data_IF_080238933170
#
_entry.id   IF_080238933170
#
_cell.length_a   1.000
_cell.length_b   1.000
_cell.length_c   1.000
_cell.angle_alpha   90.00
_cell.angle_beta   90.00
_cell.angle_gamma   90.00
#
_symmetry.space_group_name_H-M   'P 1'
#
loop_
_entity.id
_entity.type
_entity.pdbx_description
1 polymer ?
#
# COMPACT_ATOMS: atom_id res chain seq x y z
N UNK A 1 19.35 30.00 9.63
CA UNK A 1 18.42 28.45 9.79
C UNK A 1 18.29 27.27 8.46
N UNK A 2 18.58 26.48 8.96
CA UNK A 2 18.77 25.39 7.78
C UNK A 2 18.87 24.04 8.49
N UNK A 3 18.91 23.85 9.24
CA UNK A 3 18.34 22.40 9.73
C UNK A 3 17.93 21.51 8.87
N UNK A 4 16.54 21.90 8.49
CA UNK A 4 15.83 20.39 7.60
C UNK A 4 17.38 20.08 6.23
N UNK A 5 17.86 21.30 5.68
CA UNK A 5 18.60 21.13 4.69
C UNK A 5 20.02 20.26 5.36
N UNK A 6 20.64 20.91 6.35
CA UNK A 6 22.00 20.06 6.53
C UNK A 6 21.08 18.92 7.15
N UNK A 7 20.30 18.14 7.31
CA UNK A 7 19.63 17.26 7.76
C UNK A 7 19.78 16.07 6.49
N UNK A 8 19.06 16.12 5.33
CA UNK A 8 19.14 15.89 4.12
C UNK A 8 20.29 15.82 3.47
N UNK A 9 21.24 16.79 3.14
CA UNK A 9 22.41 16.74 2.96
C UNK A 9 23.39 15.95 3.92
N UNK A 10 23.13 15.12 4.96
CA UNK A 10 24.14 14.64 5.61
C UNK A 10 23.10 12.82 5.43
N UNK A 11 22.27 13.20 5.31
CA UNK A 11 21.41 11.82 4.70
C UNK A 11 21.86 11.07 3.30
N UNK A 12 22.14 12.16 2.17
CA UNK A 12 22.36 11.83 1.21
C UNK A 12 23.68 11.96 1.20
N UNK A 13 24.96 12.51 2.11
CA UNK A 13 26.34 11.96 1.86
C UNK A 13 26.41 10.65 2.42
N UNK A 14 25.35 10.19 3.38
CA UNK A 14 25.39 9.02 3.74
C UNK A 14 24.92 7.89 2.55
N UNK A 15 23.86 8.20 2.29
CA UNK A 15 23.06 7.65 0.94
C UNK A 15 24.27 6.79 -0.08
N UNK A 16 24.94 8.30 -0.66
CA UNK A 16 26.00 7.91 -1.61
C UNK A 16 27.66 6.97 -0.72
N UNK A 17 27.84 7.18 0.37
CA UNK A 17 29.03 6.33 0.76
C UNK A 17 28.08 5.26 1.09
N UNK A 18 27.41 4.84 1.20
CA UNK A 18 26.48 3.17 0.86
C UNK A 18 26.43 2.83 -0.63
N UNK A 19 26.88 3.66 -1.66
CA UNK A 19 26.50 3.07 -3.00
C UNK A 19 25.24 3.16 -3.75
N UNK A 20 24.37 3.95 -2.69
CA UNK A 20 23.23 4.87 -3.27
C UNK A 20 23.14 4.81 -4.46
N UNK A 21 22.20 4.45 -5.79
CA UNK A 21 22.76 4.97 -7.16
C UNK A 21 21.97 6.07 -6.95
N UNK A 22 20.63 6.59 -6.10
CA UNK A 22 19.31 7.47 -6.35
C UNK A 22 18.86 7.39 -4.94
N UNK A 23 18.16 8.38 -4.61
CA UNK A 23 17.31 8.78 -3.66
C UNK A 23 16.55 9.67 -3.68
N UNK A 24 15.11 9.20 -3.37
CA UNK A 24 13.61 9.87 -3.78
C UNK A 24 12.95 10.23 -2.19
N UNK A 25 11.85 10.50 -2.24
CA UNK A 25 11.09 10.82 -1.02
C UNK A 25 9.35 10.98 -1.73
N UNK A 26 8.38 11.01 -0.82
CA UNK A 26 7.33 11.48 -1.62
C UNK A 26 6.71 12.69 -0.24
N UNK A 27 6.16 13.47 -0.87
CA UNK A 27 5.72 14.93 -0.40
C UNK A 27 4.37 14.74 -1.40
N UNK A 28 3.29 15.98 -0.67
CA UNK A 28 2.06 16.17 -0.83
C UNK A 28 2.24 17.62 -1.76
N UNK A 29 1.34 17.77 -2.48
CA UNK A 29 1.28 19.31 -3.58
C UNK A 29 1.09 20.56 -2.57
N UNK A 30 0.37 20.20 -1.54
CA UNK A 30 -0.03 21.07 -0.26
C UNK A 30 0.95 21.25 0.43
N UNK A 31 2.36 20.51 0.71
CA UNK A 31 4.00 20.88 1.47
C UNK A 31 4.77 21.77 0.61
N UNK A 32 4.24 22.96 0.40
CA UNK A 32 5.18 24.26 -0.22
C UNK A 32 6.97 23.98 0.21
N UNK A 33 6.95 24.22 1.48
CA UNK A 33 7.56 24.00 2.37
C UNK A 33 9.04 22.70 2.08
N UNK A 34 8.08 21.74 2.64
CA UNK A 34 9.26 20.22 1.45
C UNK A 34 9.46 20.79 0.53
N UNK A 35 8.07 21.38 -0.93
CA UNK A 35 8.75 20.81 -2.09
C UNK A 35 9.51 21.34 -2.54
N UNK A 36 9.63 22.84 -1.63
CA UNK A 36 10.78 24.08 -2.04
C UNK A 36 12.03 23.27 -1.42
N UNK A 37 12.37 22.89 -0.77
CA UNK A 37 13.22 22.49 -0.04
C UNK A 37 13.84 21.54 -1.10
N UNK A 38 13.35 20.31 -1.42
CA UNK A 38 13.69 19.25 -2.29
C UNK A 38 14.25 19.99 -3.75
N UNK A 39 13.33 20.44 -4.52
CA UNK A 39 13.25 20.89 -5.63
C UNK A 39 14.15 22.04 -5.91
N UNK A 40 14.17 23.36 -5.03
CA UNK A 40 15.01 24.22 -5.15
C UNK A 40 16.19 24.08 -4.27
N UNK A 41 16.53 23.22 -3.67
CA UNK A 41 17.56 23.38 -2.48
C UNK A 41 18.43 22.22 -2.71
N UNK A 42 17.77 20.53 -2.58
CA UNK A 42 18.40 19.64 -2.66
C UNK A 42 18.35 18.96 -4.64
N UNK A 43 17.96 19.72 -5.79
CA UNK A 43 17.95 19.42 -7.18
C UNK A 43 17.19 18.44 -7.05
N UNK A 44 15.83 17.86 -6.23
CA UNK A 44 15.42 17.03 -6.46
C UNK A 44 14.06 17.12 -7.90
N UNK A 45 13.91 16.01 -8.87
CA UNK A 45 12.95 15.89 -9.64
C UNK A 45 11.68 15.69 -9.38
N UNK A 46 11.10 15.81 -9.96
CA UNK A 46 9.31 15.28 -9.97
C UNK A 46 9.72 14.04 -11.15
N UNK A 47 9.37 13.03 -10.66
CA UNK A 47 9.56 11.73 -11.11
C UNK A 47 8.04 11.42 -11.70
N UNK A 48 7.25 10.47 -10.74
CA UNK A 48 6.28 10.11 -10.64
C UNK A 48 5.11 10.81 -9.66
N UNK A 49 3.95 10.81 -10.20
CA UNK A 49 2.68 10.65 -8.98
C UNK A 49 2.15 9.52 -8.79
N UNK A 50 2.13 9.10 -7.26
CA UNK A 50 1.06 7.76 -6.61
C UNK A 50 0.25 8.40 -5.45
N UNK A 51 -0.75 7.64 -5.09
CA UNK A 51 -1.31 7.51 -3.87
C UNK A 51 -0.48 6.21 -2.86
N UNK A 52 -0.65 6.76 -1.80
CA UNK A 52 -0.78 5.79 -0.48
C UNK A 52 -2.29 5.29 -0.11
N UNK A 53 -2.80 4.31 -0.52
CA UNK A 53 -4.35 4.26 -0.44
C UNK A 53 -4.15 3.37 1.28
N UNK A 54 -4.88 4.18 2.15
CA UNK A 54 -5.01 3.40 3.28
C UNK A 54 -6.15 3.13 4.17
N UNK A 55 -6.45 1.59 4.23
CA UNK A 55 -8.35 1.64 4.78
C UNK A 55 -7.48 0.99 6.57
N UNK A 56 -8.74 1.27 6.94
CA UNK A 56 -9.03 0.61 8.35
C UNK A 56 -9.16 -1.00 8.29
N UNK A 57 -8.85 -1.42 9.61
CA UNK A 57 -8.90 -2.97 9.50
C UNK A 57 -10.14 -3.16 10.91
N UNK A 58 -11.17 -3.84 10.32
CA UNK A 58 -12.30 -3.75 10.70
C UNK A 58 -12.82 -5.06 11.69
N UNK A 59 -13.42 -5.08 12.81
CA UNK A 59 -13.79 -6.51 13.74
C UNK A 59 -14.26 -7.48 13.12
N UNK A 60 -15.24 -7.25 11.83
CA UNK A 60 -15.72 -8.30 11.51
C UNK A 60 -14.67 -8.55 10.14
N UNK A 61 -15.15 -9.68 9.05
CA UNK A 61 -14.52 -10.42 7.98
C UNK A 61 -15.31 -9.39 6.98
N UNK A 62 -14.46 -9.44 5.69
CA UNK A 62 -14.72 -8.97 4.81
C UNK A 62 -14.71 -10.55 3.78
N UNK A 63 -16.39 -10.53 2.93
CA UNK A 63 -16.15 -11.76 2.13
C UNK A 63 -15.34 -11.75 0.49
N UNK A 64 -14.71 -13.09 0.56
CA UNK A 64 -14.17 -13.37 -0.13
C UNK A 64 -14.88 -13.85 -1.82
N UNK A 65 -15.45 -13.56 -2.71
CA UNK A 65 -16.15 -13.66 -3.66
C UNK A 65 -16.19 -15.38 -4.05
N UNK A 66 -17.13 -16.30 -4.48
CA UNK A 66 -16.81 -17.70 -3.91
C UNK A 66 -16.22 -18.26 -5.54
N UNK A 67 -16.05 -17.31 -6.17
CA UNK A 67 -15.65 -17.39 -7.78
C UNK A 67 -14.33 -17.01 -7.94
N UNK A 68 -13.57 -16.52 -6.63
CA UNK A 68 -11.78 -16.41 -6.45
C UNK A 68 -11.66 -17.38 -5.29
N UNK A 69 -10.36 -18.05 -5.51
CA UNK A 69 -9.66 -18.51 -4.60
C UNK A 69 -8.60 -17.89 -4.49
N UNK A 70 -7.74 -17.62 -2.99
CA UNK A 70 -6.83 -17.24 -2.76
C UNK A 70 -5.79 -17.96 -2.24
N UNK A 71 -5.06 -17.97 -2.86
CA UNK A 71 -3.41 -19.12 -2.33
C UNK A 71 -2.15 -18.20 -1.30
N UNK A 72 -2.09 -18.37 -0.26
CA UNK A 72 -0.86 -17.73 0.02
C UNK A 72 0.66 -18.91 -0.67
N UNK A 73 1.31 -18.16 -1.02
CA UNK A 73 2.92 -19.23 -1.92
C UNK A 73 4.03 -18.79 -1.16
N UNK A 74 4.52 -19.86 -0.81
CA UNK A 74 6.17 -19.52 -0.54
C UNK A 74 6.88 -18.69 -0.63
N UNK A 75 8.32 -17.98 -0.39
CA UNK A 75 8.72 -16.66 -0.36
C UNK A 75 9.58 -17.11 -1.67
N UNK A 76 9.88 -18.14 -2.02
CA UNK A 76 10.63 -18.71 -3.30
C UNK A 76 9.82 -18.48 -4.73
N UNK A 77 8.57 -18.75 -4.49
CA UNK A 77 7.76 -18.75 -5.59
C UNK A 77 7.42 -17.46 -5.68
N UNK A 78 7.05 -16.72 -4.77
CA UNK A 78 6.95 -15.01 -4.63
C UNK A 78 8.10 -14.69 -5.90
N UNK A 79 9.17 -14.68 -5.39
CA UNK A 79 10.50 -14.53 -5.99
C UNK A 79 10.21 -14.28 -7.76
N UNK A 80 10.29 -15.50 -8.14
CA UNK A 80 10.23 -16.13 -9.35
C UNK A 80 8.87 -15.08 -9.85
N UNK A 81 7.63 -15.37 -9.44
CA UNK A 81 6.96 -14.16 -10.00
C UNK A 81 7.21 -12.65 -10.27
N UNK A 82 7.62 -12.11 -8.99
CA UNK A 82 8.19 -10.73 -8.78
C UNK A 82 9.44 -10.66 -9.78
N UNK A 83 9.97 -11.09 -10.10
CA UNK A 83 11.49 -10.88 -11.28
C UNK A 83 10.58 -11.03 -12.63
N UNK A 84 9.60 -12.25 -12.58
CA UNK A 84 9.32 -12.48 -14.19
C UNK A 84 8.29 -11.06 -14.16
N UNK A 85 7.79 -10.53 -13.15
CA UNK A 85 6.63 -9.79 -13.68
C UNK A 85 7.31 -8.54 -13.58
N UNK A 86 8.19 -7.77 -12.79
CA UNK A 86 8.69 -6.37 -12.39
C UNK A 86 10.00 -6.14 -12.72
N UNK A 87 10.74 -7.15 -12.90
CA UNK A 87 12.52 -6.87 -13.52
C UNK A 87 12.61 -5.61 -14.22
N UNK A 88 11.95 -5.27 -15.18
CA UNK A 88 11.50 -4.00 -15.84
C UNK A 88 11.36 -2.80 -15.09
N UNK A 89 10.82 -2.71 -14.30
CA UNK A 89 10.17 -1.39 -13.30
C UNK A 89 11.45 -0.85 -12.68
N UNK A 90 11.56 0.67 -13.00
CA UNK A 90 12.50 1.13 -12.49
C UNK A 90 13.10 0.90 -10.92
N UNK A 91 12.08 0.47 -10.11
CA UNK A 91 12.81 0.61 -8.30
C UNK A 91 12.89 -0.80 -8.26
N UNK A 92 12.49 -1.86 -9.20
CA UNK A 92 12.54 -3.02 -8.28
C UNK A 92 14.13 -3.79 -8.08
N UNK A 93 13.81 -4.24 -6.36
CA UNK A 93 14.66 -4.68 -5.79
C UNK A 93 15.61 -5.86 -6.16
N UNK A 94 16.65 -5.45 -6.07
CA UNK A 94 17.40 -6.97 -6.86
C UNK A 94 17.79 -8.00 -5.64
N UNK A 95 17.48 -7.51 -4.83
CA UNK A 95 17.78 -8.63 -3.36
C UNK A 95 16.06 -8.51 -3.31
N UNK A 96 15.09 -8.83 -3.77
CA UNK A 96 13.43 -9.27 -3.68
C UNK A 96 13.39 -10.56 -2.90
N UNK A 97 14.05 -11.76 -2.78
CA UNK A 97 14.15 -12.42 -2.13
C UNK A 97 14.75 -12.22 -1.00
N UNK A 98 15.59 -11.88 0.05
CA UNK A 98 15.85 -11.07 1.11
C UNK A 98 14.39 -10.58 0.99
N UNK A 99 13.96 -9.42 0.79
CA UNK A 99 12.55 -8.65 0.98
C UNK A 99 11.51 -9.49 1.70
N UNK A 100 11.34 -10.67 0.36
CA UNK A 100 10.06 -11.65 0.83
C UNK A 100 10.54 -12.68 1.90
N UNK A 101 11.73 -13.14 2.15
CA UNK A 101 12.56 -13.53 3.34
C UNK A 101 12.27 -13.27 4.64
N UNK A 102 12.09 -12.01 4.86
CA UNK A 102 12.23 -10.79 5.70
C UNK A 102 11.17 -11.46 7.16
N UNK A 103 11.16 -11.77 7.97
CA UNK A 103 10.28 -12.14 9.39
C UNK A 103 8.92 -11.33 9.17
N UNK A 104 9.49 -9.52 9.00
CA UNK A 104 8.08 -8.85 8.77
C UNK A 104 7.09 -9.03 7.40
N UNK A 105 7.89 -9.84 6.65
CA UNK A 105 6.91 -10.46 5.08
C UNK A 105 6.44 -11.59 5.96
N UNK A 106 5.01 -11.23 6.18
CA UNK A 106 3.68 -12.15 6.56
C UNK A 106 3.59 -13.21 5.58
N UNK A 107 3.65 -13.41 4.48
CA UNK A 107 2.58 -14.08 3.24
C UNK A 107 2.97 -13.21 1.95
N UNK A 108 2.81 -13.84 1.02
CA UNK A 108 2.35 -13.55 -0.86
C UNK A 108 1.23 -14.15 -0.77
N UNK A 109 -0.01 -13.49 -1.29
CA UNK A 109 -1.21 -13.98 -1.84
C UNK A 109 -0.80 -13.69 -3.02
N UNK A 110 -2.13 -14.87 -3.81
CA UNK A 110 -2.42 -15.17 -4.92
C UNK A 110 -3.72 -15.09 -5.49
N UNK A 111 -4.83 -14.19 -5.84
CA UNK A 111 -6.24 -14.63 -6.28
C UNK A 111 -5.95 -15.47 -7.88
N UNK A 112 -6.76 -16.57 -8.11
CA UNK A 112 -7.21 -16.72 -9.41
C UNK A 112 -8.50 -17.01 -9.37
N UNK A 113 -9.22 -17.30 -10.67
CA UNK A 113 -10.78 -17.71 -10.39
C UNK A 113 -10.88 -19.25 -9.94
N UNK A 114 -12.16 -19.30 -9.82
CA UNK A 114 -12.26 -20.93 -8.84
C UNK A 114 -12.41 -21.95 -9.62
N UNK A 115 -12.46 -21.54 -11.00
CA UNK A 115 -12.46 -22.41 -11.87
C UNK A 115 -11.69 -23.36 -12.38
N UNK A 116 -10.13 -22.65 -12.45
CA UNK A 116 -8.97 -22.76 -13.08
C UNK A 116 -8.13 -24.03 -12.24
N UNK A 117 -7.15 -24.44 -12.58
CA UNK A 117 -6.48 -25.93 -12.22
C UNK A 117 -5.83 -25.33 -11.16
N UNK A 118 -5.35 -23.88 -10.98
CA UNK A 118 -4.88 -23.75 -10.18
C UNK A 118 -4.97 -22.92 -8.53
N UNK A 119 -6.73 -23.40 -8.41
CA UNK A 119 -7.73 -23.02 -8.00
C UNK A 119 -7.91 -23.94 -6.48
N UNK A 120 -7.73 -25.46 -7.15
CA UNK A 120 -7.81 -26.63 -6.82
C UNK A 120 -6.60 -26.50 -5.44
N UNK A 121 -5.24 -26.39 -6.00
CA UNK A 121 -4.27 -26.25 -5.43
C UNK A 121 -3.03 -25.36 -6.28
N UNK A 122 -2.27 -24.66 -4.92
CA UNK A 122 -1.25 -24.06 -5.61
C UNK A 122 -0.16 -24.78 -6.62
N UNK A 123 -0.46 -25.39 -7.84
CA UNK A 123 0.53 -26.21 -8.75
C UNK A 123 2.33 -25.59 -8.93
N UNK A 124 2.29 -24.88 -8.06
CA UNK A 124 4.05 -24.63 -7.95
C UNK A 124 4.00 -23.43 -9.20
N UNK A 125 5.22 -22.60 -8.74
CA UNK A 125 5.61 -21.18 -9.60
C UNK A 125 5.75 -21.38 -11.05
N UNK A 126 6.66 -22.73 -11.81
CA UNK A 126 6.75 -23.41 -12.86
C UNK A 126 5.54 -23.85 -13.47
N UNK A 127 4.71 -24.27 -12.90
CA UNK A 127 3.55 -24.35 -13.80
C UNK A 127 2.50 -23.25 -13.80
N UNK A 128 2.64 -22.66 -12.75
CA UNK A 128 1.47 -21.73 -13.08
C UNK A 128 2.36 -20.35 -13.81
N UNK A 129 3.53 -20.54 -14.22
CA UNK A 129 4.15 -19.71 -14.82
C UNK A 129 3.98 -20.11 -16.59
N UNK A 130 3.48 -21.33 -16.51
CA UNK A 130 3.73 -22.36 -17.79
C UNK A 130 2.28 -21.89 -18.36
N UNK A 131 1.45 -22.02 -17.60
CA UNK A 131 -0.37 -21.86 -17.76
C UNK A 131 -0.87 -21.03 -16.48
N UNK A 132 -0.42 -19.56 -16.83
CA UNK A 132 -1.42 -18.78 -16.29
C UNK A 132 -2.67 -18.83 -16.85
N UNK A 133 -3.54 -18.81 -15.17
CA UNK A 133 -4.92 -18.41 -15.68
C UNK A 133 -5.28 -17.08 -16.20
N UNK A 134 -6.21 -16.96 -16.89
CA UNK A 134 -7.02 -16.08 -17.66
C UNK A 134 -6.67 -14.70 -17.30
N UNK A 135 -7.19 -14.42 -16.09
CA UNK A 135 -7.21 -13.59 -14.70
C UNK A 135 -6.27 -14.04 -14.00
N UNK A 136 -5.60 -13.27 -13.26
CA UNK A 136 -5.08 -13.52 -11.80
C UNK A 136 -4.67 -11.68 -10.66
N UNK A 137 -4.47 -11.58 -10.02
CA UNK A 137 -3.69 -10.52 -9.03
C UNK A 137 -2.67 -11.24 -7.91
N UNK A 138 -1.38 -10.53 -7.82
CA UNK A 138 -0.47 -11.07 -6.49
C UNK A 138 -0.32 -9.84 -5.57
N UNK A 139 0.04 -10.07 -4.35
CA UNK A 139 0.42 -9.28 -3.20
C UNK A 139 1.08 -9.85 -2.32
N UNK A 140 2.60 -9.16 -2.07
CA UNK A 140 3.04 -9.31 -0.61
C UNK A 140 2.60 -8.70 0.69
N UNK A 141 2.24 -9.05 1.99
CA UNK A 141 2.21 -8.69 2.85
C UNK A 141 3.09 -8.41 3.86
N UNK A 142 2.98 -6.86 4.37
CA UNK A 142 4.43 -6.72 5.31
C UNK A 142 3.89 -6.21 6.75
N UNK A 143 4.25 -6.58 7.53
CA UNK A 143 4.30 -5.97 9.18
C UNK A 143 5.03 -4.79 9.32
N UNK A 144 4.87 -3.64 9.09
CA UNK A 144 5.15 -2.43 9.55
C UNK A 144 4.78 -1.96 10.87
N UNK A 145 4.38 -2.99 11.75
CA UNK A 145 4.08 -2.47 13.31
C UNK A 145 5.57 -2.85 14.00
N UNK A 146 6.03 -4.15 13.45
CA UNK A 146 7.22 -4.73 13.71
C UNK A 146 8.56 -3.36 13.90
N UNK A 147 8.22 -2.61 12.71
CA UNK A 147 9.32 -1.45 12.72
C UNK A 147 8.99 0.15 13.68
N UNK A 148 7.60 0.57 13.32
CA UNK A 148 7.51 1.83 13.33
C UNK A 148 5.65 1.35 13.94
N UNK A 149 5.50 2.45 14.92
CA UNK A 149 4.12 2.88 15.08
C UNK A 149 3.81 4.33 14.55
N UNK A 150 2.25 4.29 13.56
CA UNK A 150 1.77 5.66 13.41
C UNK A 150 0.50 6.01 14.58
N UNK A 151 0.68 7.02 14.49
CA UNK A 151 -0.41 7.96 15.31
C UNK A 151 -0.84 9.50 14.79
N UNK A 152 -1.90 9.20 14.64
CA UNK A 152 -2.84 10.64 14.10
C UNK A 152 -3.32 11.46 14.93
N UNK A 153 -2.07 12.50 15.32
CA UNK A 153 -2.41 13.85 15.80
C UNK A 153 -3.58 14.92 14.91
N UNK A 154 -3.86 15.57 15.91
CA UNK A 154 -4.75 16.63 15.45
C UNK A 154 -6.21 16.75 15.26
N UNK A 155 -6.40 15.44 15.89
CA UNK A 155 -8.02 15.36 16.07
C UNK A 155 -8.66 16.04 17.77
N UNK A 156 -9.63 16.60 16.85
CA UNK A 156 -10.45 16.86 18.42
C UNK A 156 -11.10 15.94 19.15
N UNK A 157 -11.40 16.05 20.14
CA UNK A 157 -11.74 15.09 21.44
C UNK A 157 -13.39 14.50 21.09
N UNK A 158 -14.21 15.22 20.68
CA UNK A 158 -15.15 14.60 19.46
C UNK A 158 -15.13 13.89 18.69
N UNK A 159 -14.43 14.09 17.66
CA UNK A 159 -13.83 13.03 16.74
C UNK A 159 -13.32 11.66 17.47
N UNK A 160 -12.54 12.09 18.32
CA UNK A 160 -11.57 10.81 19.59
C UNK A 160 -13.07 10.18 19.88
N UNK A 161 -13.63 10.34 20.61
CA UNK A 161 -14.80 9.88 21.35
C UNK A 161 -15.70 9.03 20.50
N UNK A 162 -16.50 9.87 18.93
CA UNK A 162 -16.84 9.16 17.92
C UNK A 162 -16.60 8.15 17.79
N UNK A 163 -14.81 8.06 17.70
CA UNK A 163 -14.04 6.67 17.02
C UNK A 163 -14.20 5.76 17.85
N UNK A 164 -13.79 6.20 19.08
CA UNK A 164 -13.63 4.96 20.21
C UNK A 164 -15.12 4.58 20.17
N UNK A 165 -16.11 4.90 20.12
CA UNK A 165 -18.15 4.69 20.17
C UNK A 165 -18.11 3.34 19.17
N UNK A 166 -18.01 4.00 17.60
CA UNK A 166 -17.63 3.16 16.57
C UNK A 166 -17.30 1.81 16.77
N UNK A 167 -16.31 1.77 17.41
CA UNK A 167 -15.09 0.89 17.29
C UNK A 167 -15.67 -0.31 18.50
N UNK A 168 -16.43 0.70 19.49
CA UNK A 168 -16.82 -0.56 20.87
C UNK A 168 -18.00 -1.09 20.04
N UNK A 169 -18.89 -0.60 18.68
CA UNK A 169 -20.23 -0.50 18.86
C UNK A 169 -19.84 -2.12 17.30
N UNK A 170 -18.85 -1.51 16.78
CA UNK A 170 -17.92 -2.94 15.67
C UNK A 170 -17.54 -4.56 16.68
N UNK A 171 -17.23 -3.89 17.58
CA UNK A 171 -16.89 -5.53 18.63
C UNK A 171 -17.56 -6.02 19.24
N UNK A 172 -18.78 -5.13 19.73
CA UNK A 172 -19.63 -5.49 19.96
C UNK A 172 -20.91 -6.29 18.66
N UNK A 173 -21.08 -5.67 18.42
CA UNK A 173 -21.97 -6.59 16.86
C UNK A 173 -21.35 -6.88 15.60
N UNK A 174 -20.16 -7.25 15.41
CA UNK A 174 -19.58 -7.54 14.11
C UNK A 174 -20.70 -8.24 13.19
N UNK A 175 -21.67 -8.88 13.92
CA UNK A 175 -22.73 -9.35 12.65
C UNK A 175 -23.29 -8.26 11.95
N UNK A 176 -23.60 -6.83 12.28
CA UNK A 176 -23.97 -5.71 11.86
C UNK A 176 -23.36 -5.33 10.37
N UNK A 177 -21.93 -5.63 10.32
CA UNK A 177 -21.57 -5.26 9.42
C UNK A 177 -21.49 -4.02 8.84
N UNK A 178 -21.49 -3.16 10.00
CA UNK A 178 -21.52 -1.73 10.09
C UNK A 178 -20.27 -1.11 8.89
N UNK A 179 -20.94 -0.42 8.15
CA UNK A 179 -20.14 -0.40 6.70
C UNK A 179 -19.61 1.22 7.17
N UNK A 180 -17.91 1.08 6.77
CA UNK A 180 -17.95 2.53 6.69
C UNK A 180 -18.52 3.36 5.26
N UNK A 181 -18.59 4.24 5.94
CA UNK A 181 -19.83 5.22 4.57
C UNK A 181 -20.99 5.47 4.57
N UNK A 182 -22.24 6.39 4.12
CA UNK A 182 -22.67 7.10 5.14
C UNK A 182 -24.10 6.91 4.39
N UNK A 183 -25.13 5.79 5.10
CA UNK A 183 -26.33 6.34 5.40
C UNK A 183 -27.65 5.37 5.63
N UNK A 184 -27.28 4.47 6.78
CA UNK A 184 -28.03 3.65 7.46
C UNK A 184 -28.87 4.25 8.42
N UNK A 185 -28.81 5.48 8.93
CA UNK A 185 -30.13 5.61 9.76
C UNK A 185 -30.44 6.77 9.29
N UNK A 186 -31.62 6.17 8.93
CA UNK A 186 -32.87 6.93 8.44
C UNK A 186 -34.17 5.80 8.67
N UNK A 187 -34.69 5.11 9.53
CA UNK A 187 -34.85 5.79 11.18
C UNK A 187 -34.95 5.33 12.36
N UNK A 188 -35.48 6.37 13.15
CA UNK A 188 -35.35 6.52 14.81
C UNK A 188 -33.85 6.86 15.05
N UNK A 189 -33.80 7.97 15.42
CA UNK A 189 -33.36 9.01 17.01
C UNK A 189 -31.99 9.24 17.30
N UNK A 190 -31.74 9.90 16.29
CA UNK A 190 -30.53 10.86 16.71
C UNK A 190 -30.52 11.95 15.64
N UNK A 191 -31.39 12.77 15.78
CA UNK A 191 -31.53 14.41 15.20
C UNK A 191 -30.79 15.67 15.83
N UNK A 192 -29.06 14.98 15.77
CA UNK A 192 -28.38 16.04 16.63
C UNK A 192 -27.52 16.96 15.52
N UNK A 193 -26.86 15.64 14.64
CA UNK A 193 -25.51 16.18 13.81
C UNK A 193 -25.34 15.26 12.67
N UNK A 194 -25.56 16.04 11.69
CA UNK A 194 -25.41 15.31 10.39
C UNK A 194 -23.99 15.79 9.52
N UNK A 195 -22.82 16.36 10.37
CA UNK A 195 -21.78 16.79 10.12
C UNK A 195 -20.76 15.95 10.72
N UNK A 196 -21.29 14.81 11.48
CA UNK A 196 -20.02 13.62 11.78
C UNK A 196 -20.24 12.97 11.05
N UNK A 197 -19.53 12.77 10.10
CA UNK A 197 -19.31 12.15 8.94
C UNK A 197 -17.82 11.38 9.69
N UNK A 198 -18.33 10.66 10.71
CA UNK A 198 -17.25 9.91 11.41
C UNK A 198 -17.13 8.03 10.85
N UNK A 199 -16.87 7.62 9.85
CA UNK A 199 -16.32 6.57 9.19
C UNK A 199 -16.34 5.58 10.50
N UNK A 200 -16.82 4.20 10.35
CA UNK A 200 -16.21 3.59 11.47
C UNK A 200 -14.44 3.32 11.61
N UNK A 201 -13.63 4.14 11.76
CA UNK A 201 -12.40 4.96 11.88
C UNK A 201 -11.70 3.20 13.04
N UNK A 202 -10.45 2.71 13.41
CA UNK A 202 -9.69 2.44 14.29
C UNK A 202 -9.39 3.53 15.39
N UNK A 203 -9.17 3.24 16.35
CA UNK A 203 -8.65 3.89 17.39
C UNK A 203 -7.25 4.30 16.63
N UNK A 204 -7.07 4.92 15.90
CA UNK A 204 -5.66 6.00 14.82
C UNK A 204 -5.06 6.66 15.74
N UNK A 205 -5.91 7.50 17.24
CA UNK A 205 -5.30 8.45 17.94
C UNK A 205 -4.19 7.59 19.30
N UNK A 206 -4.03 6.52 18.89
CA UNK A 206 -3.32 6.19 20.03
C UNK A 206 -2.26 5.09 19.43
N UNK A 207 -0.88 5.03 19.23
CA UNK A 207 0.11 4.34 18.61
C UNK A 207 -0.79 3.11 18.16
N UNK A 208 -0.55 2.41 16.50
CA UNK A 208 -0.92 1.77 15.94
C UNK A 208 0.09 0.69 15.26
N UNK A 209 0.18 -0.04 14.83
CA UNK A 209 0.85 -0.76 13.65
C UNK A 209 -0.41 -1.01 12.43
N UNK A 210 0.52 -0.91 10.91
CA UNK A 210 -0.03 -1.14 10.02
C UNK A 210 0.33 -2.23 9.48
N UNK A 211 -0.22 -2.53 8.72
CA UNK A 211 0.34 -3.63 7.17
C UNK A 211 -0.08 -3.15 6.31
N UNK A 212 1.10 -3.57 5.64
CA UNK A 212 1.25 -3.14 4.34
C UNK A 212 1.42 -3.59 2.49
N UNK A 213 0.88 -3.67 1.90
CA UNK A 213 0.61 -4.62 0.27
C UNK A 213 1.88 -4.28 -0.36
N UNK A 214 2.38 -5.01 -0.39
CA UNK A 214 3.88 -4.63 -1.40
C UNK A 214 3.96 -5.35 -2.99
N UNK A 215 4.24 -4.74 -3.60
CA UNK A 215 4.14 -5.19 -5.23
C UNK A 215 3.08 -5.75 -5.42
N UNK A 216 2.04 -5.11 -5.38
CA UNK A 216 0.32 -5.55 -6.44
C UNK A 216 0.47 -5.78 -7.95
N UNK A 217 0.46 -7.15 -8.33
CA UNK A 217 1.02 -7.18 -10.07
C UNK A 217 -0.28 -8.52 -10.25
N UNK A 218 -0.37 -8.34 -11.20
CA UNK A 218 -1.65 -9.24 -12.07
C UNK A 218 -2.10 -9.14 -13.22
N UNK A 219 -2.53 -9.52 -13.80
CA UNK A 219 -2.69 -9.98 -15.30
C UNK A 219 -4.65 -10.13 -15.68
N UNK A 220 -5.05 -10.25 -16.71
CA UNK A 220 -6.30 -10.41 -17.16
C UNK A 220 -7.62 -9.41 -17.11
N UNK A 221 -9.00 -9.43 -17.72
CA UNK A 221 -9.57 -8.55 -17.53
C UNK A 221 -10.48 -8.71 -16.55
N UNK A 222 -10.20 -9.15 -15.54
CA UNK A 222 -10.86 -9.15 -14.14
C UNK A 222 -9.75 -9.35 -12.74
N UNK A 223 -8.74 -9.01 -13.50
CA UNK A 223 -7.32 -8.49 -12.30
C UNK A 223 -8.01 -7.55 -11.20
N UNK A 224 -8.80 -6.50 -11.85
CA UNK A 224 -8.90 -5.94 -10.05
C UNK A 224 -10.16 -6.97 -9.36
N UNK A 225 -10.59 -7.56 -9.57
CA UNK A 225 -11.80 -8.35 -8.78
C UNK A 225 -10.71 -9.47 -8.15
N UNK A 226 -9.68 -9.72 -8.65
CA UNK A 226 -8.77 -10.78 -7.95
C UNK A 226 -7.67 -10.16 -6.76
N UNK A 227 -7.55 -8.72 -7.40
CA UNK A 227 -7.11 -7.41 -6.32
C UNK A 227 -7.70 -7.34 -5.76
N UNK A 228 -9.17 -7.25 -5.23
CA UNK A 228 -9.79 -6.94 -4.05
C UNK A 228 -10.08 -8.22 -3.55
N UNK A 229 -10.03 -9.24 -3.89
CA UNK A 229 -9.89 -10.61 -3.11
C UNK A 229 -8.66 -10.40 -2.53
N UNK A 230 -7.24 -10.36 -3.08
CA UNK A 230 -5.85 -10.47 -2.35
C UNK A 230 -5.92 -9.24 -1.01
N UNK A 231 -6.67 -7.86 -1.42
CA UNK A 231 -7.19 -6.95 -0.50
C UNK A 231 -8.27 -7.76 0.97
N UNK A 232 -9.06 -8.01 0.85
CA UNK A 232 -9.75 -8.78 1.21
C UNK A 232 -9.38 -9.66 2.37
N UNK A 233 -8.38 -10.74 2.22
CA UNK A 233 -7.99 -11.58 2.38
C UNK A 233 -6.74 -10.92 3.23
N UNK A 234 -5.84 -10.25 2.84
CA UNK A 234 -4.75 -9.33 3.76
C UNK A 234 -6.12 -9.01 4.77
N UNK A 235 -6.85 -7.62 4.66
CA UNK A 235 -7.59 -7.05 5.61
C UNK A 235 -8.01 -8.41 6.52
N UNK A 236 -8.73 -9.54 6.31
CA UNK A 236 -9.21 -10.10 7.26
C UNK A 236 -7.80 -10.79 8.24
N UNK A 237 -6.92 -11.09 7.49
CA UNK A 237 -5.49 -11.71 8.58
C UNK A 237 -4.66 -10.56 9.79
N UNK A 238 -5.47 -9.25 9.06
CA UNK A 238 -4.63 -8.08 9.22
C UNK A 238 -5.48 -7.78 11.24
N UNK A 239 -6.41 -8.58 11.00
CA UNK A 239 -7.60 -7.88 12.46
C UNK A 239 -6.80 -8.41 13.68
N UNK A 240 -6.71 -7.91 14.34
CA UNK A 240 -6.32 -8.03 15.97
C UNK A 240 -5.10 -7.64 15.69
N UNK A 241 -3.69 -7.54 14.80
CA UNK A 241 -2.49 -7.53 14.51
C UNK A 241 -2.34 -6.12 14.04
N UNK A 242 -2.93 -5.93 13.24
CA UNK A 242 -2.80 -4.05 12.58
C UNK A 242 -4.32 -3.14 12.75
N UNK A 243 -4.33 -2.13 12.68
CA UNK A 243 -4.92 -1.11 12.87
C UNK A 243 -5.77 -0.41 10.90
N UNK A 244 -4.56 -0.78 10.33
CA UNK A 244 -4.70 -0.68 9.05
C UNK A 244 -3.86 -1.45 7.73
N UNK A 245 -4.13 -1.36 6.77
CA UNK A 245 -3.88 -1.81 5.61
C UNK A 245 -3.81 -0.83 4.35
N UNK A 246 -2.24 -0.79 4.08
CA UNK A 246 -1.94 0.33 3.46
C UNK A 246 -1.32 -0.73 1.76
N UNK A 247 -1.39 0.29 0.71
CA UNK A 247 -0.80 0.26 -0.37
C UNK A 247 -0.32 1.36 -1.00
N UNK A 248 1.10 1.60 -1.41
CA UNK A 248 1.41 2.58 -2.85
C UNK A 248 0.79 2.13 -4.29
N UNK A 249 0.29 2.52 -4.74
CA UNK A 249 -0.44 2.39 -6.47
C UNK A 249 -0.19 3.79 -7.17
N UNK A 250 0.34 4.03 -8.25
CA UNK A 250 0.76 4.55 -9.11
C UNK A 250 -0.92 4.91 -9.62
N UNK A 251 -1.43 6.36 -9.94
CA UNK A 251 -2.54 7.05 -10.70
C UNK A 251 -3.23 5.85 -11.86
N UNK A 252 -2.12 5.43 -12.80
CA UNK A 252 -3.00 4.75 -13.97
C UNK A 252 -2.73 3.25 -13.89
N UNK A 253 -2.32 2.43 -12.82
CA UNK A 253 -2.78 1.26 -12.75
C UNK A 253 -3.89 0.58 -12.46
N UNK A 254 -4.30 -0.82 -13.21
CA UNK A 254 -5.90 -0.75 -13.94
C UNK A 254 -6.10 -1.51 -12.05
N UNK A 255 -5.25 -2.32 -11.61
CA UNK A 255 -5.39 -3.12 -10.45
C UNK A 255 -5.87 -1.98 -9.61
N UNK A 256 -6.10 -0.99 -9.38
CA UNK A 256 -6.23 0.02 -8.40
C UNK A 256 -7.70 0.39 -8.35
N UNK A 257 -8.22 0.19 -8.60
CA UNK A 257 -9.65 -0.31 -8.94
C UNK A 257 -10.02 -1.46 -7.94
N UNK A 258 -9.42 -2.19 -7.76
CA UNK A 258 -9.51 -3.47 -6.84
C UNK A 258 -9.48 -2.90 -5.67
N UNK A 259 -8.41 -2.04 -4.89
CA UNK A 259 -7.99 -1.65 -3.74
C UNK A 259 -9.42 -0.88 -3.48
N UNK A 260 -10.04 -1.18 -1.74
CA UNK A 260 -10.81 0.01 -1.84
C UNK A 260 -10.34 1.49 -1.13
N UNK A 261 -11.07 2.38 -1.70
CA UNK A 261 -11.34 3.78 -1.45
C UNK A 261 -11.17 3.93 0.01
N UNK A 262 -10.30 3.68 0.72
CA UNK A 262 -10.48 4.33 2.22
C UNK A 262 -10.79 5.81 2.76
N UNK A 263 -10.36 6.29 3.71
CA UNK A 263 -10.06 7.69 4.32
C UNK A 263 -8.78 7.75 3.27
N UNK A 264 -8.92 8.79 1.94
CA UNK A 264 -8.37 9.42 1.01
C UNK A 264 -7.70 10.12 1.89
N UNK A 265 -6.21 9.85 1.71
CA UNK A 265 -5.44 11.34 2.22
C UNK A 265 -4.87 11.85 0.50
N UNK A 266 -6.44 12.60 0.33
CA UNK A 266 -6.72 13.27 -0.41
C UNK A 266 -5.32 14.16 -1.82
N UNK A 267 -4.29 14.16 -1.09
CA UNK A 267 -2.93 14.67 -1.83
C UNK A 267 -2.43 13.38 -2.68
N UNK A 268 -2.97 13.34 -3.47
CA UNK A 268 -1.77 12.71 -4.61
C UNK A 268 -0.37 13.43 -3.80
N UNK A 269 0.42 12.43 -4.04
CA UNK A 269 1.98 12.27 -4.04
C UNK A 269 2.83 12.52 -4.85
N UNK A 270 3.36 13.36 -4.77
CA UNK A 270 4.38 13.39 -5.95
C UNK A 270 5.71 12.69 -5.43
N UNK A 271 6.26 11.84 -5.93
CA UNK A 271 7.83 11.44 -6.11
C UNK A 271 8.50 12.09 -6.39
N UNK A 272 9.79 12.71 -5.47
CA UNK A 272 10.95 13.36 -5.84
C UNK A 272 11.86 12.30 -6.35
N UNK A 273 13.27 13.03 -6.90
CA UNK A 273 13.57 12.06 -7.68
C UNK A 273 15.09 12.64 -7.26
N UNK A 274 16.46 12.11 -7.06
CA UNK A 274 17.94 12.82 -7.28
C UNK A 274 18.27 11.58 -7.64
N UNK A 275 19.51 11.44 -8.68
CA UNK A 275 20.44 10.81 -8.99
C UNK A 275 21.92 11.16 -8.11
N UNK A 276 22.66 9.90 -7.70
CA UNK A 276 23.96 10.44 -6.84
C UNK A 276 24.99 10.60 -8.54
N UNK A 277 25.77 11.35 -8.85
CA UNK A 277 26.51 12.30 -9.64
C UNK A 277 27.19 10.80 -10.40
N UNK A 278 27.73 9.97 -10.06
CA UNK A 278 27.92 8.88 -11.19
C UNK A 278 26.99 8.23 -11.88
N UNK A 279 25.53 8.49 -11.36
CA UNK A 279 24.72 7.90 -12.18
C UNK A 279 23.77 8.90 -12.92
N UNK A 280 23.91 10.34 -12.33
CA UNK A 280 23.39 11.47 -13.88
C UNK A 280 24.62 11.39 -14.62
N UNK A 281 25.98 10.52 -14.68
CA UNK A 281 26.61 10.46 -15.37
C UNK A 281 26.23 9.62 -16.60
N UNK A 282 25.80 8.47 -16.03
CA UNK A 282 25.10 7.49 -16.90
C UNK A 282 24.21 7.56 -17.75
N UNK A 283 22.99 7.99 -16.81
CA UNK A 283 22.19 8.97 -17.43
C UNK A 283 22.07 9.88 -18.58
N UNK A 284 23.53 10.41 -18.50
CA UNK A 284 23.67 11.89 -19.49
C UNK A 284 24.30 10.68 -20.99
N UNK A 285 24.67 9.90 -20.84
CA UNK A 285 25.09 9.10 -21.73
C UNK A 285 24.63 8.12 -22.24
N UNK A 286 23.19 7.47 -21.82
CA UNK A 286 22.41 6.90 -22.32
C UNK A 286 21.03 7.11 -22.61
N UNK A 287 20.94 8.67 -23.13
CA UNK A 287 20.11 9.12 -23.43
C UNK A 287 20.90 9.19 -25.12
N UNK A 288 20.22 9.06 -26.41
CA UNK A 288 20.03 8.50 -27.40
C UNK A 288 20.22 9.46 -28.28
N UNK A 289 21.60 10.57 -28.70
CA UNK A 289 21.57 11.74 -29.19
C UNK A 289 20.86 11.55 -30.81
N UNK A 290 19.97 12.12 -30.31
CA UNK A 290 18.57 12.55 -31.62
C UNK A 290 19.56 13.01 -32.71
N UNK A 291 19.78 12.26 -33.86
CA UNK A 291 20.20 13.22 -35.10
C UNK A 291 19.04 13.62 -35.89
#
# INVERSE_FOLDING_TARGET
MGIALKLVEQMEEWFWEKGAEYAYMATTKGNKASLGLFTDRCDYSKFRTSSILVHPVFAHLLPVPLSITVHRIQASDAELIYRSRFAATEFFPRDIDTVLANPLSLATLVAVPSGCAAAEWWPGVEAFVAAQPESWALASVWDCGGVFQLEVRGASRLRRAAAAATRMADRAMPWLRIPSVPDLFRPFGAWAMPWLRIPSVPDLFRPFGAWFLYGIGGEGPTASLMTAAVWREAHNRARGAAAVVATEVAEMVPLRQGIPRGVEDKNESDLLLRYGQKAEDRARHAVPREK
#
